data_IF_216417891831
#
_entry.id   IF_216417891831
#
_cell.length_a   1.000
_cell.length_b   1.000
_cell.length_c   1.000
_cell.angle_alpha   90.00
_cell.angle_beta   90.00
_cell.angle_gamma   90.00
#
_symmetry.space_group_name_H-M   'P 1'
#
loop_
_entity.id
_entity.type
_entity.pdbx_description
1 polymer ?
#
# COMPACT_ATOMS: atom_id res chain seq x y z
N UNK A 1 -10.64 17.03 -3.72
CA UNK A 1 -10.65 16.53 -2.47
C UNK A 1 -9.98 15.00 -2.63
N UNK A 2 -10.75 14.29 -3.53
CA UNK A 2 -10.30 13.09 -2.97
C UNK A 2 -8.25 12.77 -3.57
N UNK A 3 -8.77 13.56 -5.09
CA UNK A 3 -7.16 13.24 -5.10
C UNK A 3 -5.97 13.58 -4.36
N UNK A 4 -6.19 14.49 -2.92
CA UNK A 4 -5.21 14.79 -2.13
C UNK A 4 -5.52 13.67 -1.12
N UNK A 5 -6.81 12.87 -0.83
CA UNK A 5 -6.26 11.62 -0.17
C UNK A 5 -5.57 10.53 -0.77
N UNK A 6 -6.07 10.91 -2.27
CA UNK A 6 -5.33 9.75 -2.79
C UNK A 6 -3.37 9.68 -2.36
N UNK A 7 -3.19 11.12 -2.63
CA UNK A 7 -1.78 11.16 -3.19
C UNK A 7 -1.17 11.10 -2.13
N UNK A 8 -2.00 11.39 -0.35
CA UNK A 8 -1.45 11.44 0.86
C UNK A 8 -1.80 9.87 1.30
N UNK A 9 -2.65 9.16 0.80
CA UNK A 9 -2.60 7.61 0.53
C UNK A 9 -1.40 6.61 0.36
N UNK A 10 -1.13 7.28 -1.05
CA UNK A 10 0.37 6.52 -1.63
C UNK A 10 1.36 6.94 -0.80
N UNK A 11 1.25 8.23 -0.55
CA UNK A 11 2.82 8.50 0.29
C UNK A 11 3.00 7.92 1.67
N UNK A 12 1.71 7.67 2.16
CA UNK A 12 1.41 6.93 3.76
C UNK A 12 2.31 5.52 3.02
N UNK A 13 1.73 4.31 2.41
CA UNK A 13 2.18 3.83 1.61
C UNK A 13 3.53 3.20 1.49
N UNK A 14 3.95 4.72 0.28
CA UNK A 14 5.72 4.03 0.68
C UNK A 14 6.42 4.45 1.32
N UNK A 15 5.87 5.47 2.40
CA UNK A 15 6.59 5.27 3.65
C UNK A 15 7.05 4.21 4.40
N UNK A 16 5.75 3.73 4.62
CA UNK A 16 5.09 1.81 4.92
C UNK A 16 6.29 1.17 4.34
N UNK A 17 6.48 1.07 3.01
CA UNK A 17 7.54 0.27 2.89
C UNK A 17 9.07 0.53 2.94
N UNK A 18 9.05 1.65 3.56
CA UNK A 18 10.60 2.29 4.15
C UNK A 18 10.62 1.78 5.47
N UNK A 19 9.62 1.21 6.36
CA UNK A 19 9.64 1.42 7.48
C UNK A 19 9.49 -0.46 7.28
N UNK A 20 8.91 -0.76 6.56
CA UNK A 20 9.07 -2.13 6.05
C UNK A 20 10.20 -2.70 6.00
N UNK A 21 11.09 -2.24 5.52
CA UNK A 21 12.61 -2.93 5.31
C UNK A 21 13.28 -2.50 6.71
N UNK A 22 13.18 -1.69 7.73
CA UNK A 22 13.88 -1.72 8.83
C UNK A 22 12.82 -2.57 9.80
N UNK A 23 11.40 -3.27 9.53
CA UNK A 23 10.76 -4.35 10.40
C UNK A 23 11.17 -5.55 9.95
N UNK A 24 12.09 -5.62 8.53
CA UNK A 24 12.28 -7.28 8.05
C UNK A 24 11.18 -8.06 7.64
N UNK A 25 10.07 -7.13 6.87
CA UNK A 25 9.03 -7.96 6.21
C UNK A 25 8.70 -8.65 5.41
N UNK A 26 9.87 -9.24 4.86
CA UNK A 26 10.40 -10.18 3.80
C UNK A 26 10.03 -11.77 5.17
N UNK A 27 10.14 -11.58 6.06
CA UNK A 27 10.31 -12.16 6.99
C UNK A 27 8.83 -12.86 7.13
N UNK A 28 8.10 -12.32 7.02
CA UNK A 28 6.79 -12.35 7.34
C UNK A 28 5.86 -12.59 5.64
N UNK A 29 6.21 -12.06 4.95
CA UNK A 29 5.32 -12.34 3.77
C UNK A 29 5.49 -13.42 2.91
N UNK A 30 4.23 -14.74 2.74
CA UNK A 30 4.45 -15.65 2.41
C UNK A 30 4.96 -15.79 1.40
N UNK A 31 5.63 -14.85 0.33
CA UNK A 31 6.34 -15.00 -1.04
C UNK A 31 7.78 -15.25 -0.08
N UNK A 32 7.97 -14.41 0.45
CA UNK A 32 9.28 -14.29 0.67
C UNK A 32 9.91 -14.97 1.87
N UNK A 33 9.17 -15.21 2.73
CA UNK A 33 9.70 -15.65 4.22
C UNK A 33 10.65 -17.36 4.12
N UNK A 34 10.58 -17.82 3.49
CA UNK A 34 11.61 -18.89 3.45
C UNK A 34 12.75 -18.56 2.69
N UNK A 35 13.56 -17.63 2.26
CA UNK A 35 14.37 -17.00 1.78
C UNK A 35 15.62 -16.84 2.95
N UNK A 36 16.63 -16.60 2.81
CA UNK A 36 17.70 -16.43 3.40
C UNK A 36 17.65 -15.11 4.04
N UNK A 37 18.19 -14.37 5.35
CA UNK A 37 17.75 -13.21 5.45
C UNK A 37 18.67 -12.05 4.41
N UNK A 38 19.84 -12.43 3.32
CA UNK A 38 20.36 -11.22 2.76
C UNK A 38 19.51 -11.14 1.43
N UNK A 39 19.40 -12.49 1.18
CA UNK A 39 18.56 -12.89 0.07
C UNK A 39 17.46 -12.17 -0.39
N UNK A 40 16.68 -12.52 0.95
CA UNK A 40 15.52 -11.88 1.53
C UNK A 40 15.46 -10.17 1.41
N UNK A 41 16.36 -9.90 1.88
CA UNK A 41 16.26 -8.31 2.18
C UNK A 41 16.31 -8.10 0.37
N UNK A 42 17.62 -8.35 -0.33
CA UNK A 42 18.05 -8.04 -1.65
C UNK A 42 16.71 -8.17 -2.48
N UNK A 43 15.93 -8.96 -2.63
CA UNK A 43 14.87 -9.73 -3.55
C UNK A 43 13.54 -8.46 -3.37
N UNK A 44 13.52 -8.44 -1.71
CA UNK A 44 12.60 -6.99 -1.27
C UNK A 44 12.95 -6.12 -1.85
N UNK A 45 13.69 -5.56 -1.89
CA UNK A 45 14.13 -4.30 -2.33
C UNK A 45 14.02 -3.75 -3.83
N UNK A 46 15.19 -5.13 -4.23
CA UNK A 46 14.73 -5.09 -5.82
C UNK A 46 13.67 -4.89 -6.41
N UNK A 47 12.50 -5.72 -6.25
CA UNK A 47 11.35 -6.11 -6.39
C UNK A 47 10.57 -4.57 -6.54
N UNK A 48 10.52 -3.92 -5.45
CA UNK A 48 9.84 -2.51 -5.16
C UNK A 48 10.41 -1.77 -6.59
N UNK A 49 11.44 -1.85 -7.04
CA UNK A 49 11.91 -0.50 -7.78
C UNK A 49 10.63 -1.29 -8.91
N UNK A 50 10.88 -2.00 -9.91
CA UNK A 50 10.15 -2.44 -10.96
C UNK A 50 8.38 -2.19 -10.52
N UNK A 51 8.09 -2.57 -9.71
CA UNK A 51 6.60 -2.65 -9.22
C UNK A 51 6.56 -0.98 -8.76
N UNK A 52 6.94 -0.13 -8.18
CA UNK A 52 7.01 1.09 -7.76
C UNK A 52 6.99 1.68 -9.36
N UNK A 53 7.79 1.92 -9.98
CA UNK A 53 7.82 2.16 -11.68
C UNK A 53 6.47 2.14 -12.23
N UNK A 54 5.85 0.77 -12.06
CA UNK A 54 4.78 0.19 -12.85
C UNK A 54 3.50 1.29 -12.25
N UNK A 55 3.57 0.98 -11.10
CA UNK A 55 2.44 1.56 -10.14
C UNK A 55 2.47 2.84 -10.53
N UNK A 56 3.40 4.03 -10.48
CA UNK A 56 3.35 5.43 -11.04
C UNK A 56 3.11 5.36 -12.24
N UNK A 57 3.33 4.87 -13.21
CA UNK A 57 3.15 5.02 -14.49
C UNK A 57 1.82 4.67 -14.55
N UNK A 58 1.13 3.68 -14.15
CA UNK A 58 -0.51 3.42 -14.24
C UNK A 58 -1.18 4.57 -13.57
N UNK A 59 -0.85 5.02 -12.27
CA UNK A 59 -1.81 5.90 -11.48
C UNK A 59 -1.59 7.13 -12.07
N UNK A 60 -0.30 7.74 -12.88
CA UNK A 60 -0.05 9.06 -13.38
C UNK A 60 -0.48 8.43 -15.21
N UNK A 61 -1.12 7.73 -15.74
CA UNK A 61 -1.08 7.41 -16.96
C UNK A 61 -1.88 8.38 -17.64
N UNK A 62 -1.82 9.01 -18.90
CA UNK A 62 -2.29 10.12 -19.78
C UNK A 62 -4.15 9.56 -20.13
N UNK A 63 -4.16 8.43 -20.36
CA UNK A 63 -5.47 7.55 -20.35
C UNK A 63 -6.42 8.06 -18.94
N UNK A 64 -7.59 8.25 -18.88
CA UNK A 64 -8.08 8.45 -18.42
C UNK A 64 -8.94 7.35 -17.29
N UNK A 65 -9.15 6.65 -18.45
CA UNK A 65 -9.78 5.57 -17.66
C UNK A 65 -8.60 4.05 -17.37
N UNK A 66 -7.61 4.07 -17.38
CA UNK A 66 -6.61 3.54 -16.87
C UNK A 66 -6.59 4.25 -15.84
N UNK A 67 -6.28 5.50 -15.78
CA UNK A 67 -5.96 6.25 -14.33
C UNK A 67 -6.81 5.88 -13.19
N UNK A 68 -7.90 6.30 -13.54
CA UNK A 68 -8.76 6.41 -12.48
C UNK A 68 -9.35 5.10 -12.03
N UNK A 69 -9.34 3.93 -12.30
CA UNK A 69 -9.31 2.11 -12.83
C UNK A 69 -8.02 1.82 -11.66
N UNK A 70 -6.90 2.52 -11.88
CA UNK A 70 -5.73 2.35 -11.27
C UNK A 70 -5.68 3.28 -9.96
N UNK A 71 -6.37 4.03 -9.62
CA UNK A 71 -6.48 5.08 -8.27
C UNK A 71 -7.69 4.00 -7.91
N UNK A 72 -8.58 3.65 -7.72
CA UNK A 72 -9.68 2.90 -7.51
C UNK A 72 -8.87 1.40 -6.71
N UNK A 73 -8.25 1.05 -8.14
CA UNK A 73 -7.60 -0.39 -7.66
C UNK A 73 -6.62 -0.19 -6.31
N UNK A 74 -5.62 0.70 -5.87
CA UNK A 74 -4.66 1.06 -5.39
C UNK A 74 -5.74 1.25 -3.83
N UNK A 75 -6.50 2.48 -4.04
CA UNK A 75 -7.08 2.73 -2.91
C UNK A 75 -7.80 1.16 -2.28
N UNK A 76 -8.21 0.60 -2.35
CA UNK A 76 -8.90 -0.89 -2.30
C UNK A 76 -7.94 -1.87 -1.68
N UNK A 77 -6.36 -1.62 -2.20
CA UNK A 77 -5.39 -2.40 -1.84
C UNK A 77 -4.66 -2.04 -0.66
N UNK A 78 -4.79 -0.35 -0.61
CA UNK A 78 -4.41 -0.25 0.95
C UNK A 78 -5.34 -0.48 1.99
N UNK A 79 -6.53 -0.40 1.75
CA UNK A 79 -7.35 -1.17 3.13
C UNK A 79 -7.27 -2.77 3.14
N UNK A 80 -6.99 -3.51 2.06
CA UNK A 80 -6.60 -4.84 2.37
C UNK A 80 -5.14 -5.01 3.04
N UNK A 81 -4.04 -4.56 2.38
CA UNK A 81 -2.95 -4.18 3.10
C UNK A 81 -3.03 -4.00 4.42
N UNK A 82 -3.58 -3.47 4.88
CA UNK A 82 -3.87 -3.24 6.11
C UNK A 82 -4.52 -4.39 7.34
N UNK A 83 -5.48 -4.63 6.26
CA UNK A 83 -6.40 -6.24 6.76
C UNK A 83 -4.92 -7.23 6.69
N UNK A 84 -4.26 -6.83 6.15
CA UNK A 84 -3.15 -8.10 5.83
C UNK A 84 -2.73 -8.38 7.16
N UNK A 85 -1.98 -6.98 7.41
CA UNK A 85 -0.86 -6.47 8.36
C UNK A 85 -1.72 -7.03 9.71
N UNK A 86 -3.13 -7.02 9.93
CA UNK A 86 -3.92 -7.45 11.02
C UNK A 86 -3.91 -8.65 11.39
N UNK A 87 -3.96 -9.21 9.97
CA UNK A 87 -3.62 -10.86 10.24
C UNK A 87 -1.96 -11.22 10.71
N UNK A 88 -1.07 -10.68 10.19
CA UNK A 88 0.00 -10.87 10.57
C UNK A 88 0.54 -10.51 12.00
N UNK A 89 -0.28 -10.01 12.57
CA UNK A 89 0.22 -9.20 14.04
C UNK A 89 0.30 -10.67 14.85
N UNK A 90 -0.10 -11.94 14.91
CA UNK A 90 0.08 -13.06 15.33
C UNK A 90 0.92 -13.93 15.20
N UNK A 91 2.20 -13.45 14.17
CA UNK A 91 2.94 -14.12 13.68
C UNK A 91 4.31 -13.81 14.52
N UNK A 92 4.89 -14.55 14.69
CA UNK A 92 5.88 -14.62 15.65
C UNK A 92 7.38 -13.42 15.09
N UNK A 93 7.53 -13.57 13.91
CA UNK A 93 8.31 -12.60 13.39
C UNK A 93 7.94 -11.03 13.02
N UNK A 94 6.77 -10.41 13.24
CA UNK A 94 5.91 -9.29 13.81
C UNK A 94 6.27 -8.38 14.29
N UNK A 95 7.14 -7.14 13.18
CA UNK A 95 7.84 -6.42 14.01
C UNK A 95 6.90 -5.09 14.38
N UNK A 96 5.84 -5.08 13.19
CA UNK A 96 5.26 -3.81 13.03
C UNK A 96 4.14 -3.44 14.45
N UNK A 97 5.06 -2.87 15.40
CA UNK A 97 4.22 -3.07 16.63
C UNK A 97 4.22 -0.88 17.23
N UNK A 98 5.32 -0.45 16.69
CA UNK A 98 5.12 0.77 16.89
C UNK A 98 4.31 2.10 16.28
N UNK A 99 4.09 3.15 17.30
CA UNK A 99 2.81 4.05 16.91
C UNK A 99 3.06 4.68 15.16
N UNK A 100 4.20 5.01 14.65
CA UNK A 100 4.74 5.38 13.77
C UNK A 100 4.29 4.25 12.67
N UNK A 101 4.61 3.24 12.74
CA UNK A 101 4.03 1.61 11.98
C UNK A 101 2.67 1.90 11.63
N UNK A 102 1.46 2.02 12.81
CA UNK A 102 0.55 1.90 12.81
C UNK A 102 0.10 2.99 12.31
N UNK A 103 0.08 4.13 12.46
CA UNK A 103 -0.31 5.42 11.68
C UNK A 103 0.17 5.43 10.06
N UNK A 104 0.95 5.00 9.60
CA UNK A 104 1.44 4.27 8.36
C UNK A 104 0.65 3.72 7.52
N UNK A 105 0.51 2.29 7.92
CA UNK A 105 -0.33 1.52 7.68
C UNK A 105 -2.09 1.74 7.70
N UNK A 106 -2.34 1.94 9.00
CA UNK A 106 -3.84 2.33 8.92
C UNK A 106 -4.74 3.25 8.61
N UNK A 107 -3.51 4.70 8.55
CA UNK A 107 -3.83 6.06 7.88
C UNK A 107 -3.76 5.72 6.36
N UNK A 108 -3.04 4.78 5.39
CA UNK A 108 -3.15 4.46 4.35
C UNK A 108 -4.27 3.68 4.03
N UNK A 109 -4.97 3.01 5.29
CA UNK A 109 -6.43 2.39 4.74
C UNK A 109 -7.41 2.93 4.98
N UNK A 110 -7.70 4.08 5.71
CA UNK A 110 -8.42 5.85 6.05
C UNK A 110 -8.32 5.83 4.56
N UNK A 111 -7.38 6.51 4.28
CA UNK A 111 -7.22 7.51 2.96
C UNK A 111 -8.12 6.83 1.90
N UNK A 112 -7.80 5.84 1.44
CA UNK A 112 -8.07 4.79 0.65
C UNK A 112 -9.62 4.61 0.93
N UNK A 113 -10.07 4.06 1.79
CA UNK A 113 -11.71 4.14 2.11
C UNK A 113 -12.30 5.59 1.78
N UNK A 114 -11.82 6.29 2.42
CA UNK A 114 -12.57 8.14 2.27
C UNK A 114 -12.40 8.29 0.56
N UNK A 115 -11.26 7.88 0.21
CA UNK A 115 -10.97 8.36 -1.88
C UNK A 115 -12.41 7.57 -1.87
N UNK A 116 -12.51 6.00 -1.71
CA UNK A 116 -13.62 5.34 -2.51
C UNK A 116 -15.02 5.65 -2.20
N UNK A 117 -15.00 6.25 -0.75
CA UNK A 117 -16.35 6.95 -0.56
C UNK A 117 -17.35 8.30 -1.44
N UNK A 118 -15.81 9.00 -1.56
CA UNK A 118 -16.07 10.26 -2.18
C UNK A 118 -16.23 9.66 -3.63
N UNK A 119 -15.31 8.93 -4.70
CA UNK A 119 -15.33 8.92 -5.80
C UNK A 119 -16.71 7.81 -6.05
N UNK A 120 -17.13 6.97 -5.50
CA UNK A 120 -18.79 6.72 -5.73
C UNK A 120 -19.65 7.84 -5.20
N UNK A 121 -19.66 8.45 -4.71
CA UNK A 121 -20.79 9.57 -4.72
C UNK A 121 -20.64 10.70 -5.46
N UNK A 122 -19.27 11.19 -6.10
CA UNK A 122 -19.11 11.87 -7.48
C UNK A 122 -20.21 10.78 -8.56
N UNK A 123 -19.80 10.16 -8.76
CA UNK A 123 -20.34 8.95 -9.86
C UNK A 123 -21.77 8.80 -9.71
N UNK A 124 -22.62 8.78 -8.38
CA UNK A 124 -23.83 8.64 -8.31
C UNK A 124 -24.78 10.08 -8.67
N UNK A 125 -23.69 11.34 -8.51
CA UNK A 125 -24.29 12.73 -8.76
C UNK A 125 -24.16 12.99 -10.06
N UNK A 126 -23.72 11.94 -10.76
CA UNK A 126 -23.37 12.16 -12.43
C UNK A 126 -24.40 11.16 -13.22
N UNK A 127 -25.08 10.80 -12.67
CA UNK A 127 -26.15 10.05 -13.39
C UNK A 127 -27.69 10.52 -13.13
#
# INVERSE_FOLDING_TARGET
MKDRLFYLGIGLLFTHELDAMTHHEWRVLPLTSWLGEEVGRFVFVAAHVPLFAILIALMASLNSVVRNRTRVWLSAFLILHSMLHAGFVLHDKYEFSSLLSNVLIYGAAMCGLLYLLLHRWERRGSV
#
